data_IF_579547676478
#
_entry.id   IF_579547676478
#
_cell.length_a   1.000
_cell.length_b   1.000
_cell.length_c   1.000
_cell.angle_alpha   90.00
_cell.angle_beta   90.00
_cell.angle_gamma   90.00
#
_symmetry.space_group_name_H-M   'P 1'
#
loop_
_entity.id
_entity.type
_entity.pdbx_description
1 polymer ?
#
# COMPACT_ATOMS: atom_id res chain seq x y z
N UNK A 1 -10.26 10.15 -7.81
CA UNK A 1 -11.18 10.06 -8.94
C UNK A 1 -11.05 9.26 -9.77
N UNK A 2 -9.85 9.22 -10.34
CA UNK A 2 -9.83 7.73 -11.52
C UNK A 2 -10.04 6.55 -11.09
N UNK A 3 -9.81 6.20 -9.57
CA UNK A 3 -10.38 4.47 -9.87
C UNK A 3 -11.91 4.45 -9.90
N UNK A 4 -11.95 5.48 -9.39
CA UNK A 4 -13.61 5.26 -9.40
C UNK A 4 -14.02 5.26 -11.01
N UNK A 5 -13.92 5.73 -12.18
CA UNK A 5 -14.41 5.77 -13.47
C UNK A 5 -13.98 4.58 -13.68
N UNK A 6 -12.51 4.15 -13.28
CA UNK A 6 -12.01 2.51 -14.19
C UNK A 6 -12.94 1.71 -13.53
N UNK A 7 -13.38 1.68 -12.46
CA UNK A 7 -14.25 0.44 -11.86
C UNK A 7 -15.29 0.79 -12.48
N UNK A 8 -16.30 1.37 -12.82
CA UNK A 8 -17.41 1.99 -13.27
C UNK A 8 -17.19 1.63 -14.89
N UNK A 9 -16.28 1.97 -15.62
CA UNK A 9 -15.46 1.33 -16.72
C UNK A 9 -15.50 -0.02 -17.17
N UNK A 10 -15.05 -0.49 -16.13
CA UNK A 10 -14.78 -2.07 -16.15
C UNK A 10 -16.54 -3.17 -16.15
N UNK A 11 -17.25 -2.19 -15.08
CA UNK A 11 -18.81 -2.85 -14.85
C UNK A 11 -19.26 -2.87 -16.27
N UNK A 12 -19.87 -1.46 -16.88
CA UNK A 12 -20.10 -0.88 -18.37
C UNK A 12 -19.41 -2.11 -19.80
N UNK A 13 -18.26 -2.34 -19.53
CA UNK A 13 -17.74 -3.51 -20.32
C UNK A 13 -18.04 -4.78 -20.06
N UNK A 14 -18.25 -4.90 -19.19
CA UNK A 14 -18.34 -6.40 -18.43
C UNK A 14 -19.79 -6.56 -18.92
N UNK A 15 -20.47 -5.36 -18.60
CA UNK A 15 -22.33 -5.83 -19.35
C UNK A 15 -22.22 -6.16 -20.62
N UNK A 16 -21.41 -4.98 -21.40
CA UNK A 16 -21.48 -5.01 -22.94
C UNK A 16 -21.29 -6.19 -23.27
N UNK A 17 -20.22 -7.10 -22.97
CA UNK A 17 -19.44 -8.27 -23.86
C UNK A 17 -19.96 -9.57 -23.07
N UNK A 18 -20.23 -9.27 -22.00
CA UNK A 18 -21.41 -10.52 -21.83
C UNK A 18 -22.80 -10.26 -22.41
N UNK A 19 -23.60 -9.78 -22.67
CA UNK A 19 -24.39 -9.37 -23.48
C UNK A 19 -24.07 -10.10 -24.73
N UNK A 20 -23.03 -9.84 -25.01
CA UNK A 20 -22.96 -10.13 -26.32
C UNK A 20 -22.28 -12.08 -26.45
N UNK A 21 -22.12 -12.15 -25.35
CA UNK A 21 -21.72 -13.40 -25.21
C UNK A 21 -20.35 -13.48 -25.48
N UNK A 22 -19.48 -13.16 -25.53
CA UNK A 22 -17.95 -12.48 -25.92
C UNK A 22 -17.51 -13.44 -24.26
N UNK A 23 -17.26 -14.34 -24.22
CA UNK A 23 -16.05 -15.34 -23.82
C UNK A 23 -14.47 -15.57 -23.97
N UNK A 24 -14.49 -14.74 -24.95
CA UNK A 24 -12.54 -14.71 -25.56
C UNK A 24 -11.84 -14.14 -25.83
N UNK A 25 -11.36 -13.42 -24.77
CA UNK A 25 -10.26 -12.60 -24.14
C UNK A 25 -9.04 -13.83 -23.61
N UNK A 26 -8.22 -14.10 -24.50
CA UNK A 26 -7.32 -14.13 -24.00
C UNK A 26 -6.22 -14.05 -22.85
N UNK A 27 -6.06 -12.68 -22.57
CA UNK A 27 -5.20 -11.50 -21.84
C UNK A 27 -5.58 -10.51 -22.03
N UNK A 28 -5.19 -10.18 -20.64
CA UNK A 28 -5.69 -8.43 -20.21
C UNK A 28 -4.47 -7.66 -19.65
N UNK A 29 -4.61 -6.52 -20.34
CA UNK A 29 -3.14 -5.56 -19.99
C UNK A 29 -3.83 -4.28 -19.51
N UNK A 30 -3.84 -3.95 -18.65
CA UNK A 30 -3.89 -2.67 -17.92
C UNK A 30 -3.19 -1.76 -17.59
N UNK A 31 -3.31 -0.51 -18.00
CA UNK A 31 -1.95 0.20 -17.13
C UNK A 31 -2.86 1.33 -16.28
N UNK A 32 -2.24 1.10 -15.31
CA UNK A 32 -3.35 1.93 -14.12
C UNK A 32 -2.20 3.22 -14.10
N UNK A 33 -3.10 4.74 -14.67
CA UNK A 33 -2.05 6.10 -14.52
C UNK A 33 -1.92 7.17 -12.96
N UNK A 34 -2.12 5.92 -12.38
CA UNK A 34 -2.50 6.82 -10.91
C UNK A 34 -0.93 6.88 -10.27
N UNK A 35 -0.49 8.05 -9.81
CA UNK A 35 0.62 8.74 -9.16
C UNK A 35 1.41 7.22 -7.79
N UNK A 36 0.40 6.95 -7.21
CA UNK A 36 0.18 6.32 -5.68
C UNK A 36 -0.65 4.55 -6.09
N UNK A 37 0.34 3.87 -5.72
CA UNK A 37 -1.11 2.68 -5.07
C UNK A 37 -1.48 2.55 -3.38
N UNK A 38 -2.51 2.94 -3.15
CA UNK A 38 -3.27 3.26 -2.33
C UNK A 38 -4.57 2.52 -1.99
N UNK A 39 -5.46 2.19 -0.30
CA UNK A 39 -6.18 1.45 -0.73
C UNK A 39 -7.48 1.03 -1.60
N UNK A 40 -7.18 2.32 -2.43
CA UNK A 40 -8.30 2.42 -3.29
C UNK A 40 -8.10 1.04 -4.28
N UNK A 41 -7.00 0.63 -4.22
CA UNK A 41 -5.86 -0.51 -5.72
C UNK A 41 -7.12 -2.00 -5.05
N UNK A 42 -7.72 -2.38 -3.92
CA UNK A 42 -8.07 -3.46 -2.97
C UNK A 42 -9.53 -3.60 -4.56
N UNK A 43 -10.28 -2.27 -4.38
CA UNK A 43 -11.58 -2.69 -5.20
C UNK A 43 -11.21 -2.69 -6.76
N UNK A 44 -9.94 -1.74 -6.81
CA UNK A 44 -9.87 -2.04 -8.32
C UNK A 44 -9.35 -3.44 -8.88
N UNK A 45 -8.64 -4.32 -8.39
CA UNK A 45 -7.85 -5.28 -8.47
C UNK A 45 -9.45 -6.60 -8.20
N UNK A 46 -10.44 -6.30 -7.33
CA UNK A 46 -11.11 -6.67 -7.16
C UNK A 46 -12.33 -6.81 -8.44
N UNK A 47 -12.48 -5.43 -9.07
CA UNK A 47 -13.04 -5.39 -10.49
C UNK A 47 -12.54 -6.10 -11.54
N UNK A 48 -11.39 -5.97 -11.62
CA UNK A 48 -10.45 -6.57 -12.43
C UNK A 48 -11.07 -8.18 -12.48
N UNK A 49 -10.71 -8.64 -11.31
CA UNK A 49 -10.83 -10.53 -11.22
C UNK A 49 -11.93 -10.29 -11.54
N UNK A 50 -13.40 -9.85 -11.20
CA UNK A 50 -14.59 -10.18 -11.62
C UNK A 50 -14.61 -9.77 -13.14
N UNK A 51 -14.35 -8.84 -13.68
CA UNK A 51 -14.09 -8.59 -14.95
C UNK A 51 -13.71 -9.90 -15.80
N UNK A 52 -12.17 -10.53 -15.59
CA UNK A 52 -11.64 -11.49 -15.36
C UNK A 52 -12.43 -12.72 -16.14
N UNK A 53 -13.11 -13.11 -14.60
CA UNK A 53 -14.11 -14.01 -14.87
C UNK A 53 -15.48 -14.23 -15.14
N UNK A 54 -15.63 -13.27 -15.66
CA UNK A 54 -17.30 -12.72 -16.86
C UNK A 54 -16.86 -13.31 -17.96
N UNK A 55 -15.93 -12.37 -18.40
CA UNK A 55 -15.64 -12.76 -19.78
C UNK A 55 -14.81 -13.19 -20.60
N UNK A 56 -13.30 -13.66 -19.80
CA UNK A 56 -12.23 -14.27 -20.49
C UNK A 56 -12.62 -15.54 -20.64
N UNK A 57 -11.63 -16.49 -21.01
CA UNK A 57 -11.98 -17.85 -22.13
C UNK A 57 -11.80 -18.74 -20.77
N UNK A 58 -10.46 -18.14 -19.79
CA UNK A 58 -9.95 -19.50 -18.37
C UNK A 58 -10.48 -18.29 -17.45
N UNK A 59 -10.39 -18.56 -15.95
CA UNK A 59 -9.71 -17.76 -14.63
C UNK A 59 -8.45 -17.56 -14.96
N UNK A 60 -7.66 -18.24 -15.72
CA UNK A 60 -5.67 -18.21 -15.66
C UNK A 60 -5.37 -17.47 -16.71
N UNK A 61 -6.29 -16.72 -17.40
CA UNK A 61 -5.38 -15.81 -18.24
C UNK A 61 -4.42 -15.04 -17.64
N UNK A 62 -3.67 -14.66 -18.67
CA UNK A 62 -2.20 -13.46 -18.14
C UNK A 62 -3.27 -12.42 -18.20
N UNK A 63 -2.91 -11.65 -16.53
CA UNK A 63 -3.22 -10.28 -16.33
C UNK A 63 -1.93 -9.23 -16.50
N UNK A 64 -1.73 -8.69 -17.29
CA UNK A 64 -0.59 -7.45 -16.73
C UNK A 64 -0.80 -6.63 -16.61
N UNK A 65 -0.46 -5.90 -15.09
CA UNK A 65 -1.09 -4.82 -14.73
C UNK A 65 0.51 -3.84 -14.61
N UNK A 66 0.47 -2.94 -15.40
CA UNK A 66 0.79 -1.64 -15.24
C UNK A 66 0.93 -0.74 -14.86
N UNK A 67 1.84 0.19 -14.12
CA UNK A 67 1.58 1.34 -13.38
C UNK A 67 2.42 2.41 -13.57
N UNK A 68 1.92 3.35 -13.88
CA UNK A 68 2.91 4.69 -13.64
C UNK A 68 3.34 5.48 -12.24
N UNK A 69 2.38 4.65 -11.18
CA UNK A 69 3.09 5.05 -10.22
C UNK A 69 4.49 4.87 -9.59
N UNK A 70 4.59 6.05 -8.97
CA UNK A 70 6.27 6.44 -8.65
C UNK A 70 5.91 5.83 -6.68
N UNK A 71 4.92 5.52 -5.65
CA UNK A 71 4.96 5.17 -4.53
C UNK A 71 3.87 4.42 -4.31
N UNK A 72 4.40 3.45 -3.34
CA UNK A 72 3.60 2.43 -2.75
C UNK A 72 2.91 3.25 -1.46
N UNK A 73 1.50 3.01 -0.93
CA UNK A 73 1.30 3.89 0.78
C UNK A 73 0.62 2.45 1.57
N UNK A 74 1.99 2.35 2.24
CA UNK A 74 2.08 1.52 2.96
C UNK A 74 0.49 1.59 3.95
N UNK A 75 0.02 2.72 4.27
CA UNK A 75 -1.16 2.93 5.13
C UNK A 75 -2.15 1.90 5.01
N UNK A 76 -2.40 1.23 3.14
CA UNK A 76 -3.44 1.02 3.00
C UNK A 76 -3.00 -0.92 3.43
N UNK A 77 -2.03 -1.03 4.47
CA UNK A 77 -1.88 -2.28 5.15
C UNK A 77 -2.60 -2.00 6.43
N UNK A 78 -3.08 -0.75 6.81
CA UNK A 78 -4.13 -0.20 7.41
C UNK A 78 -5.63 -0.38 7.34
N UNK A 79 -6.15 -0.27 6.16
CA UNK A 79 -7.38 -0.27 5.21
C UNK A 79 -7.22 -1.62 4.73
N UNK A 80 -6.98 -2.89 5.22
CA UNK A 80 -7.21 -3.88 4.23
C UNK A 80 -8.76 -4.48 4.32
N UNK A 81 -9.35 -5.11 3.24
CA UNK A 81 -11.21 -5.32 3.63
C UNK A 81 -10.49 -6.75 4.74
N UNK A 82 -11.78 -6.84 5.19
CA UNK A 82 -12.13 -7.75 5.96
C UNK A 82 -13.31 -8.75 5.73
N UNK A 83 -14.16 -8.16 4.99
CA UNK A 83 -15.06 -8.79 3.94
C UNK A 83 -15.38 -7.75 2.93
N UNK A 84 -15.08 -8.72 2.17
CA UNK A 84 -14.65 -9.84 1.56
C UNK A 84 -13.32 -9.56 1.91
N UNK A 85 -12.23 -10.29 2.24
CA UNK A 85 -11.31 -10.53 2.22
C UNK A 85 -10.47 -10.62 1.13
N UNK A 86 -9.36 -9.92 0.68
CA UNK A 86 -8.50 -9.52 -0.39
C UNK A 86 -8.43 -11.16 -1.13
N UNK A 87 -8.37 -11.47 -2.24
CA UNK A 87 -8.46 -12.85 -3.13
C UNK A 87 -6.75 -12.96 -3.64
N UNK A 88 -6.49 -14.14 -3.59
CA UNK A 88 -5.17 -14.67 -4.27
C UNK A 88 -4.72 -13.76 -5.18
N UNK A 89 -5.75 -13.61 -6.16
CA UNK A 89 -5.30 -12.40 -7.47
C UNK A 89 -5.17 -11.76 -6.34
N UNK A 90 -5.93 -10.58 -6.33
CA UNK A 90 -5.78 -9.17 -5.37
C UNK A 90 -4.92 -8.98 -4.76
N UNK A 91 -3.78 -9.87 -3.70
CA UNK A 91 -2.96 -9.88 -2.76
C UNK A 91 -1.89 -10.08 -3.85
N UNK A 92 -1.45 -11.67 -4.78
CA UNK A 92 -0.60 -11.60 -5.66
C UNK A 92 -0.05 -9.81 -6.70
N UNK A 93 -0.76 -9.23 -7.28
CA UNK A 93 -0.93 -7.87 -7.98
C UNK A 93 -0.36 -7.11 -6.74
N UNK A 94 -0.94 -6.96 -5.70
CA UNK A 94 -0.28 -6.13 -4.80
C UNK A 94 1.09 -6.21 -4.54
N UNK A 95 1.50 -7.57 -4.64
CA UNK A 95 2.72 -7.65 -4.16
C UNK A 95 3.39 -7.46 -4.97
N UNK A 96 2.91 -7.41 -6.81
CA UNK A 96 3.90 -7.39 -7.81
C UNK A 96 3.81 -5.58 -8.02
N UNK A 97 3.10 -5.05 -6.92
CA UNK A 97 2.94 -3.32 -7.67
C UNK A 97 4.17 -3.10 -6.81
N UNK A 98 4.32 -3.70 -5.32
CA UNK A 98 5.10 -3.39 -4.42
C UNK A 98 6.49 -3.21 -4.70
N UNK A 99 6.89 -4.65 -5.57
CA UNK A 99 7.91 -5.04 -6.28
C UNK A 99 8.47 -4.30 -6.91
N UNK A 100 7.09 -3.36 -8.20
CA UNK A 100 7.90 -2.70 -8.69
C UNK A 100 7.88 -0.79 -8.48
N UNK A 101 7.48 -0.64 -7.04
CA UNK A 101 7.77 0.66 -6.97
C UNK A 101 8.97 1.43 -6.49
N UNK A 102 9.26 2.51 -6.91
CA UNK A 102 10.35 2.85 -6.72
C UNK A 102 10.59 4.23 -5.48
N UNK A 103 9.45 3.99 -4.84
CA UNK A 103 9.10 4.97 -3.19
C UNK A 103 8.12 4.17 -2.33
N UNK A 104 8.42 4.14 -1.43
CA UNK A 104 7.48 3.89 -0.58
C UNK A 104 6.82 5.41 0.55
N UNK A 105 5.47 5.11 1.36
CA UNK A 105 4.61 6.04 2.01
C UNK A 105 4.12 5.71 2.81
N UNK A 106 4.11 6.02 4.28
CA UNK A 106 2.98 6.23 5.18
C UNK A 106 2.52 6.59 5.44
N UNK A 107 1.26 7.39 4.60
CA UNK A 107 0.16 8.43 5.21
C UNK A 107 -0.62 8.04 5.72
N UNK A 108 0.03 9.20 6.86
CA UNK A 108 -1.36 9.71 7.90
C UNK A 108 -2.34 10.11 7.65
N UNK A 109 -3.71 9.29 7.77
CA UNK A 109 -4.76 10.25 7.58
C UNK A 109 -5.66 10.42 9.01
N UNK A 110 -6.67 11.11 8.61
CA UNK A 110 -7.69 11.57 10.21
C UNK A 110 -8.12 10.61 10.90
N UNK A 111 -8.54 9.42 10.15
CA UNK A 111 -9.14 7.92 10.76
C UNK A 111 -8.10 7.13 11.05
N UNK A 112 -6.39 7.51 11.58
CA UNK A 112 -5.63 6.67 11.97
C UNK A 112 -5.16 7.30 13.50
N UNK A 113 -5.96 8.23 13.65
CA UNK A 113 -5.97 8.84 14.67
C UNK A 113 -7.34 8.81 15.50
N UNK A 114 -8.04 8.50 15.47
CA UNK A 114 -9.77 7.84 15.67
C UNK A 114 -9.78 6.50 16.20
N UNK A 115 -9.14 6.04 15.36
CA UNK A 115 -9.02 4.33 15.07
C UNK A 115 -7.92 3.62 15.84
N UNK A 116 -8.33 2.37 16.90
CA UNK A 116 -6.69 2.15 17.03
C UNK A 116 -6.01 1.21 16.09
N UNK A 117 -4.63 1.14 15.83
CA UNK A 117 -4.06 0.63 14.83
C UNK A 117 -3.19 -0.46 15.21
N UNK A 118 -3.61 -1.17 16.74
CA UNK A 118 -2.92 -2.05 17.39
C UNK A 118 -3.28 -3.08 17.14
N UNK A 119 -4.59 -3.88 16.40
CA UNK A 119 -4.96 -4.98 16.03
C UNK A 119 -5.31 -5.34 14.40
N UNK A 120 -4.49 -5.72 14.42
CA UNK A 120 -4.29 -6.14 12.66
C UNK A 120 -5.18 -7.01 12.51
N UNK A 121 -6.11 -7.16 11.33
CA UNK A 121 -6.45 -8.00 10.86
C UNK A 121 -5.62 -9.60 9.95
N UNK A 122 -5.84 -10.63 9.94
CA UNK A 122 -5.35 -11.80 9.66
C UNK A 122 -5.30 -11.11 8.29
N UNK A 123 -5.95 -11.11 7.30
CA UNK A 123 -6.23 -10.57 5.99
C UNK A 123 -4.59 -9.69 5.44
N UNK A 124 -4.56 -8.18 6.73
CA UNK A 124 -3.61 -7.25 7.00
C UNK A 124 -2.14 -8.41 6.92
N UNK A 125 -1.79 -8.99 8.20
CA UNK A 125 -0.89 -9.37 8.73
C UNK A 125 -0.07 -10.46 7.41
N UNK A 126 -1.16 -11.01 6.87
CA UNK A 126 -0.95 -12.04 5.48
C UNK A 126 -0.48 -11.28 4.31
N UNK A 127 -1.42 -10.08 3.91
CA UNK A 127 -0.37 -8.96 2.97
C UNK A 127 0.82 -8.39 3.48
N UNK A 128 0.60 -7.69 4.45
CA UNK A 128 2.50 -7.14 4.83
C UNK A 128 3.43 -8.49 5.12
N UNK A 129 3.16 -9.40 5.54
CA UNK A 129 4.32 -10.42 5.41
C UNK A 129 5.00 -10.97 4.26
N UNK A 130 3.72 -10.78 2.88
CA UNK A 130 4.67 -10.85 1.56
C UNK A 130 4.88 -10.31 1.01
N UNK A 131 4.53 -8.29 1.25
CA UNK A 131 5.05 -7.16 1.09
C UNK A 131 6.97 -7.15 0.72
N UNK A 132 7.46 -6.79 -0.63
CA UNK A 132 8.62 -6.47 -0.24
C UNK A 132 9.42 -5.59 -1.27
N UNK A 133 10.16 -4.26 -1.68
CA UNK A 133 10.37 -3.41 -1.92
C UNK A 133 11.95 -3.25 -2.44
N UNK A 134 12.23 -3.89 -3.14
CA UNK A 134 13.82 -3.81 -3.48
C UNK A 134 14.14 -3.15 -4.51
N UNK A 135 13.35 -2.11 -4.95
CA UNK A 135 13.34 -0.95 -5.69
C UNK A 135 13.25 0.83 -5.21
N UNK A 136 13.08 0.65 -4.35
CA UNK A 136 12.51 1.46 -3.18
C UNK A 136 14.15 1.97 -2.23
N UNK A 137 14.50 3.36 -2.54
CA UNK A 137 15.71 4.02 -1.65
C UNK A 137 15.28 4.67 -0.61
N UNK A 138 13.95 5.37 -1.02
CA UNK A 138 13.08 6.25 0.10
C UNK A 138 12.24 5.74 0.70
N UNK A 139 11.63 5.57 1.73
CA UNK A 139 10.66 5.79 2.71
C UNK A 139 10.28 7.01 3.41
N UNK A 140 8.99 7.37 3.39
CA UNK A 140 8.44 8.66 3.91
C UNK A 140 7.29 8.47 4.86
N UNK A 141 7.42 9.34 5.82
CA UNK A 141 6.10 9.63 6.75
C UNK A 141 5.19 10.67 6.71
N UNK A 142 4.13 10.88 5.98
CA UNK A 142 3.67 11.94 5.83
C UNK A 142 2.13 12.27 5.93
N UNK A 143 1.59 13.25 6.53
CA UNK A 143 0.29 13.30 6.53
C UNK A 143 -0.45 13.71 4.86
N UNK A 144 -1.70 13.44 5.05
CA UNK A 144 -2.59 13.75 3.86
C UNK A 144 -2.68 15.18 3.12
N UNK A 145 -1.81 15.27 1.56
CA UNK A 145 -2.47 16.52 1.82
C UNK A 145 -3.45 17.90 1.79
N UNK A 146 -3.32 19.11 2.40
CA UNK A 146 -3.89 20.00 3.28
C UNK A 146 -4.45 19.71 4.41
N UNK A 147 -3.56 18.69 5.40
CA UNK A 147 -4.32 18.33 6.61
C UNK A 147 -2.62 18.07 7.26
N UNK A 148 -3.03 18.84 8.53
CA UNK A 148 -2.00 19.03 9.75
C UNK A 148 -2.99 18.40 11.22
N UNK A 149 -2.72 16.99 11.87
CA UNK A 149 -3.30 16.92 12.94
C UNK A 149 -3.15 17.40 14.15
N UNK A 150 -3.58 18.10 14.81
CA UNK A 150 -3.29 18.59 16.41
C UNK A 150 -1.91 18.28 17.00
N UNK A 151 -1.48 19.83 17.42
CA UNK A 151 -0.04 19.10 17.84
C UNK A 151 -0.29 18.22 19.47
N UNK A 152 -1.39 17.98 20.02
CA UNK A 152 -1.76 17.37 21.03
C UNK A 152 -2.18 15.57 20.72
N UNK A 153 -2.21 15.67 19.51
CA UNK A 153 -2.90 14.09 19.05
C UNK A 153 -1.79 13.01 19.39
N UNK A 154 -2.20 12.26 19.27
CA UNK A 154 -1.51 10.79 19.35
C UNK A 154 -0.46 10.62 18.49
N UNK A 155 0.37 9.80 18.19
CA UNK A 155 0.59 9.61 17.03
C UNK A 155 -0.01 8.05 16.31
N UNK A 156 -0.30 7.73 15.39
CA UNK A 156 -0.72 6.69 14.64
C UNK A 156 0.62 5.39 15.17
N UNK A 157 0.10 3.84 15.47
CA UNK A 157 0.82 3.36 15.71
C UNK A 157 0.67 2.03 15.13
N UNK A 158 0.76 1.92 13.63
CA UNK A 158 0.32 0.47 13.22
C UNK A 158 1.07 -0.56 13.23
N UNK A 159 0.49 -1.62 14.34
CA UNK A 159 1.49 -2.98 14.22
C UNK A 159 1.39 -3.75 13.50
N UNK A 160 0.84 -3.46 12.30
CA UNK A 160 0.72 -4.21 11.03
C UNK A 160 1.89 -4.33 10.26
N UNK A 161 2.89 -2.74 10.53
CA UNK A 161 4.17 -2.79 9.76
C UNK A 161 5.10 -3.65 10.91
N UNK A 162 5.08 -4.31 11.71
CA UNK A 162 5.62 -5.34 12.29
C UNK A 162 5.74 -6.86 11.80
N UNK A 163 4.99 -6.91 11.42
CA UNK A 163 4.68 -8.23 10.33
C UNK A 163 5.24 -8.24 9.33
N UNK A 164 5.84 -7.28 8.63
CA UNK A 164 6.77 -7.08 7.16
C UNK A 164 8.16 -7.88 7.50
N UNK A 165 8.62 -8.91 6.85
CA UNK A 165 9.91 -9.07 6.61
C UNK A 165 10.98 -8.02 7.30
N UNK A 166 11.65 -8.69 7.39
CA UNK A 166 13.09 -8.00 8.31
C UNK A 166 13.82 -6.91 7.09
N UNK A 167 13.74 -7.83 5.53
CA UNK A 167 14.46 -7.14 4.54
C UNK A 167 13.47 -6.42 3.82
N UNK A 168 12.40 -6.40 3.98
CA UNK A 168 11.32 -5.53 3.27
C UNK A 168 11.86 -4.83 2.51
N UNK A 169 12.68 -3.85 3.08
CA UNK A 169 13.03 -2.47 2.24
C UNK A 169 14.28 -2.69 2.34
N UNK A 170 15.63 -3.52 1.65
CA UNK A 170 16.79 -3.92 1.29
C UNK A 170 17.25 -2.62 0.47
N UNK A 171 17.20 -2.27 -0.49
CA UNK A 171 18.11 -0.73 -0.91
C UNK A 171 17.72 0.23 -0.19
N UNK A 172 16.90 0.32 0.66
CA UNK A 172 16.39 1.63 1.26
C UNK A 172 17.47 2.18 1.96
N UNK A 173 18.01 3.37 1.98
CA UNK A 173 19.00 4.11 2.45
C UNK A 173 18.78 5.72 3.61
N UNK A 174 17.51 5.68 2.88
CA UNK A 174 17.09 7.12 3.95
C UNK A 174 15.54 6.83 4.08
N UNK A 175 15.27 6.54 5.22
CA UNK A 175 13.69 6.98 5.99
C UNK A 175 13.25 8.79 6.40
N UNK A 176 12.26 9.32 6.05
CA UNK A 176 12.10 11.02 6.68
C UNK A 176 10.68 10.46 7.06
N UNK A 177 10.56 10.96 8.19
CA UNK A 177 9.66 11.76 8.93
C UNK A 177 9.67 12.92 9.33
N UNK A 178 8.67 13.56 8.28
CA UNK A 178 8.47 14.86 8.13
C UNK A 178 7.21 15.52 9.36
N UNK A 179 6.12 14.91 9.87
CA UNK A 179 5.47 14.98 10.92
C UNK A 179 6.13 14.20 12.27
N UNK A 180 5.43 14.91 13.68
CA UNK A 180 6.47 14.52 14.75
C UNK A 180 5.19 13.29 14.66
N UNK A 181 4.10 13.13 14.22
CA UNK A 181 3.33 12.22 14.12
C UNK A 181 3.53 10.65 13.27
N UNK A 182 4.19 10.52 12.51
CA UNK A 182 4.85 10.09 11.63
C UNK A 182 6.22 9.21 12.63
N UNK A 183 6.71 9.31 13.36
CA UNK A 183 7.62 8.84 14.31
C UNK A 183 7.42 7.36 14.90
N UNK A 184 6.36 6.39 15.46
CA UNK A 184 5.67 5.24 15.82
C UNK A 184 6.19 4.44 14.50
N UNK A 185 5.52 4.76 13.71
CA UNK A 185 5.30 3.96 11.84
C UNK A 185 7.00 4.25 11.45
N UNK A 186 7.63 5.31 11.93
CA UNK A 186 9.01 4.96 11.32
C UNK A 186 9.79 4.08 12.22
N UNK A 187 9.69 4.29 13.25
CA UNK A 187 10.81 3.09 14.08
C UNK A 187 10.24 1.94 13.48
N UNK A 188 9.01 1.25 13.49
CA UNK A 188 8.82 -0.12 13.01
C UNK A 188 9.59 0.00 11.80
N UNK A 189 9.55 0.64 10.36
CA UNK A 189 9.91 0.61 9.29
C UNK A 189 11.12 0.37 9.47
N UNK A 190 12.11 1.31 10.10
CA UNK A 190 13.25 1.40 10.04
C UNK A 190 14.22 0.07 10.72
N UNK A 191 13.52 -0.94 11.28
CA UNK A 191 13.62 -2.38 11.62
C UNK A 191 13.72 -3.09 10.41
N UNK A 192 13.21 -2.69 9.34
CA UNK A 192 12.84 -3.39 7.97
C UNK A 192 14.02 -3.37 7.13
N UNK A 193 14.39 -2.06 7.21
CA UNK A 193 15.31 -1.46 6.27
C UNK A 193 16.95 -1.82 6.84
N UNK A 194 17.83 -2.50 6.19
CA UNK A 194 19.03 -3.26 6.66
C UNK A 194 20.17 -2.34 6.57
N UNK A 195 19.92 -1.49 5.27
CA UNK A 195 20.69 -0.45 4.63
C UNK A 195 20.51 0.89 4.86
N UNK A 196 19.78 0.99 6.11
CA UNK A 196 19.42 2.87 6.06
C UNK A 196 21.05 3.44 6.85
N UNK A 197 21.07 4.70 5.56
CA UNK A 197 22.07 5.44 6.15
C UNK A 197 21.59 6.64 6.91
N UNK A 198 20.77 7.20 6.80
CA UNK A 198 20.05 9.04 6.62
C UNK A 198 18.82 8.81 7.41
N UNK A 199 18.24 9.17 8.38
CA UNK A 199 17.02 9.81 9.08
C UNK A 199 17.28 10.66 8.95
N UNK A 200 15.79 11.59 8.22
CA UNK A 200 15.15 12.68 8.57
C UNK A 200 14.37 13.02 9.52
N UNK A 201 14.24 13.28 10.93
CA UNK A 201 13.38 13.63 11.73
C UNK A 201 13.13 14.98 11.46
N UNK A 202 11.59 15.65 11.61
CA UNK A 202 10.94 16.98 11.25
C UNK A 202 10.06 17.11 12.59
N UNK A 203 9.81 17.96 13.71
CA UNK A 203 9.53 18.22 14.58
C UNK A 203 9.26 17.21 15.46
N UNK A 204 10.58 16.45 15.94
CA UNK A 204 10.89 16.15 16.47
C UNK A 204 11.64 16.12 17.81
N UNK A 205 11.84 15.43 19.42
CA UNK A 205 11.85 15.84 20.86
C UNK A 205 13.19 15.34 20.61
N UNK A 206 14.75 14.90 21.23
CA UNK A 206 15.79 14.39 21.66
C UNK A 206 15.16 13.00 21.72
N UNK A 207 14.31 12.82 22.81
CA UNK A 207 13.90 11.44 23.32
C UNK A 207 13.33 10.57 21.94
N UNK A 208 12.47 11.30 21.11
CA UNK A 208 11.91 10.69 19.59
C UNK A 208 13.49 10.27 19.10
N UNK A 209 14.06 11.09 18.67
CA UNK A 209 15.49 10.95 18.12
C UNK A 209 15.93 10.00 18.62
N UNK A 210 16.40 9.75 19.78
CA UNK A 210 17.20 8.38 20.28
C UNK A 210 16.31 7.58 20.10
N UNK A 211 15.31 7.37 19.98
CA UNK A 211 14.21 5.84 20.15
C UNK A 211 14.44 5.70 18.95
N UNK A 212 14.23 6.47 17.69
CA UNK A 212 15.07 6.25 16.52
C UNK A 212 16.22 5.73 15.59
N UNK A 213 16.67 5.97 16.77
CA UNK A 213 18.45 5.40 16.82
C UNK A 213 18.45 4.32 17.02
N UNK A 214 18.00 4.09 18.45
CA UNK A 214 17.62 2.67 19.08
C UNK A 214 17.11 1.59 18.48
N UNK A 215 16.25 2.08 17.55
CA UNK A 215 15.76 0.86 16.28
C UNK A 215 16.33 0.54 15.13
N UNK A 216 17.42 1.65 15.21
CA UNK A 216 18.11 0.71 14.19
C UNK A 216 19.07 -0.27 14.81
N UNK A 217 19.24 -0.28 15.44
CA UNK A 217 20.59 -0.96 16.27
C UNK A 217 22.10 -0.43 16.29
#
# INVERSE_FOLDING_TARGET
LLDKDLREGFHRLQAVLVDRGCRSIKKLSIKLEDYSINSSIFATLAAIEAFTLAVCVRPDIPVDIKTGASFFDLSLLCDTPTSPEPSPFVQRHIQQLAVEASGARFLIRPHHLTTPLDTPSPAAIALAQCLTFPNVKDVGMETSHNWEPDDDADQPDPIVLDSMPHNAFPAVWRLRCYSGKGLASGRRLVTKMPAVKRITLGRSTEEQAVGMLQAVG
#
